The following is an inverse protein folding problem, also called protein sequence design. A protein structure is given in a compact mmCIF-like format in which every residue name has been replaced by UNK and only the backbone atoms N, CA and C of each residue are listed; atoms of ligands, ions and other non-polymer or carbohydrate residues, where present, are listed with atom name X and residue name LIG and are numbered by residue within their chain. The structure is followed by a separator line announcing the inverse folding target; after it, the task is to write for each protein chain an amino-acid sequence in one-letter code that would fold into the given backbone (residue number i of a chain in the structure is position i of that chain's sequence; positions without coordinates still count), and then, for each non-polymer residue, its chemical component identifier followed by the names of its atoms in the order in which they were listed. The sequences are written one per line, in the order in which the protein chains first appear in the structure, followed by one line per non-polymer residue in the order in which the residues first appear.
data_IF_097433368648
#
_entry.id   IF_097433368648
#
_cell.length_a   1.000
_cell.length_b   1.000
_cell.length_c   1.000
_cell.angle_alpha   90.00
_cell.angle_beta   90.00
_cell.angle_gamma   90.00
#
_symmetry.space_group_name_H-M   'P 1'
#
loop_
_entity.id
_entity.type
_entity.pdbx_description
1 polymer ?
#
# COMPACT_ATOMS: atom_id res chain seq x y z
N UNK A 1 15.51 39.01 2.90
CA UNK A 1 13.92 39.04 4.13
C UNK A 1 14.06 37.28 3.46
N UNK A 2 13.86 36.87 4.58
CA UNK A 2 13.53 35.24 4.82
C UNK A 2 11.98 35.04 4.58
N UNK A 3 11.78 34.55 3.09
CA UNK A 3 10.43 33.57 2.86
C UNK A 3 9.73 33.30 3.44
N UNK A 4 8.42 33.79 3.99
CA UNK A 4 7.49 32.94 4.96
C UNK A 4 7.10 31.42 3.88
N UNK A 5 7.19 30.27 5.02
CA UNK A 5 6.75 28.84 4.37
C UNK A 5 5.15 29.15 3.99
N UNK A 6 5.54 27.89 2.52
CA UNK A 6 4.54 27.81 1.70
C UNK A 6 3.43 26.61 2.75
N UNK A 7 2.29 26.66 2.48
CA UNK A 7 1.20 25.77 3.10
C UNK A 7 1.41 24.69 1.90
N UNK A 8 1.80 23.16 2.10
CA UNK A 8 1.52 22.22 1.08
C UNK A 8 0.58 22.05 0.55
N UNK A 9 -0.34 22.34 0.87
CA UNK A 9 -1.95 22.44 0.66
C UNK A 9 -3.02 23.60 -0.63
N UNK A 10 -2.63 24.63 0.02
CA UNK A 10 -2.97 26.08 -0.41
C UNK A 10 -1.42 26.83 -1.10
N UNK A 11 -0.39 26.38 -1.23
CA UNK A 11 0.85 27.09 -1.49
C UNK A 11 0.90 28.41 -1.21
N UNK A 12 0.09 29.09 -0.47
CA UNK A 12 0.07 30.52 0.44
C UNK A 12 1.31 30.54 1.10
N UNK A 13 2.03 31.69 1.39
CA UNK A 13 3.24 31.83 2.29
C UNK A 13 2.52 32.34 3.69
N UNK A 14 2.60 31.83 4.65
CA UNK A 14 1.92 31.91 6.52
C UNK A 14 3.60 32.32 7.15
N UNK A 15 3.22 32.91 8.49
CA UNK A 15 4.21 32.89 9.53
C UNK A 15 3.87 31.65 10.16
N UNK A 16 4.72 31.31 10.98
CA UNK A 16 4.90 29.84 11.54
C UNK A 16 3.80 29.92 12.75
N UNK A 17 3.27 30.91 12.86
CA UNK A 17 2.05 30.91 13.74
C UNK A 17 0.61 30.60 12.79
N UNK A 18 0.42 30.80 12.15
CA UNK A 18 -0.34 30.52 10.91
C UNK A 18 -0.08 29.27 9.70
N UNK A 19 1.03 28.81 9.47
CA UNK A 19 1.47 27.97 9.11
C UNK A 19 0.26 26.16 8.88
N UNK A 20 -0.55 26.28 10.14
CA UNK A 20 -1.00 25.11 10.70
C UNK A 20 -2.48 25.41 10.02
N UNK A 21 -3.37 24.18 8.84
CA UNK A 21 -4.26 24.49 8.06
C UNK A 21 -5.41 24.84 8.54
N UNK A 22 -5.36 23.87 10.28
CA UNK A 22 -6.75 24.80 11.13
C UNK A 22 -6.43 26.00 11.03
N UNK A 23 -5.79 27.19 11.07
CA UNK A 23 -5.91 28.58 11.43
C UNK A 23 -5.72 29.51 10.11
N UNK A 24 -4.98 29.24 9.14
CA UNK A 24 -5.62 29.61 7.87
C UNK A 24 -6.97 29.04 6.79
N UNK A 25 -7.21 28.27 7.12
CA UNK A 25 -8.65 27.73 6.85
C UNK A 25 -8.65 26.93 5.56
N UNK A 26 -7.41 25.67 5.54
CA UNK A 26 -7.11 24.67 4.66
C UNK A 26 -7.15 23.63 4.88
N UNK A 27 -7.64 23.21 6.04
CA UNK A 27 -8.54 22.34 6.93
C UNK A 27 -8.94 20.96 5.36
N UNK A 28 -10.02 21.40 4.99
CA UNK A 28 -10.60 20.90 4.18
C UNK A 28 -9.71 20.13 3.20
N UNK A 29 -8.81 20.63 2.57
CA UNK A 29 -7.74 20.26 1.59
C UNK A 29 -6.90 19.51 2.25
N UNK A 30 -6.75 19.76 3.31
CA UNK A 30 -5.63 18.79 3.87
C UNK A 30 -6.22 17.39 4.72
N UNK A 31 -7.20 17.57 5.29
CA UNK A 31 -8.66 16.31 5.82
C UNK A 31 -8.71 15.26 4.31
N UNK A 32 -8.95 15.94 3.14
CA UNK A 32 -9.27 15.18 1.83
C UNK A 32 -8.32 14.66 1.61
N UNK A 33 -6.60 15.46 1.63
CA UNK A 33 -5.46 14.56 1.31
C UNK A 33 -5.13 13.54 2.18
N UNK A 34 -5.34 13.71 3.40
CA UNK A 34 -5.15 12.72 4.46
C UNK A 34 -5.78 11.16 4.15
N UNK A 35 -7.36 11.38 3.59
CA UNK A 35 -8.33 11.02 2.67
C UNK A 35 -7.84 9.54 2.50
N UNK A 36 -7.23 10.27 0.79
CA UNK A 36 -6.58 9.91 -0.06
C UNK A 36 -5.40 9.31 0.29
N UNK A 37 -4.60 9.54 1.14
CA UNK A 37 -3.50 8.73 1.48
C UNK A 37 -3.77 7.80 2.37
N UNK A 38 -5.07 7.52 3.05
CA UNK A 38 -5.05 6.10 3.79
C UNK A 38 -5.77 5.68 2.54
N UNK A 39 -6.16 5.89 1.76
CA UNK A 39 -7.03 4.83 1.19
C UNK A 39 -5.77 4.07 -0.16
N UNK A 40 -4.98 4.85 -0.46
CA UNK A 40 -3.86 4.26 -0.84
C UNK A 40 -3.22 3.09 -0.13
N UNK A 41 -2.73 3.42 0.94
CA UNK A 41 -2.02 2.34 1.70
C UNK A 41 -3.00 0.91 2.34
N UNK A 42 -4.46 1.28 2.13
CA UNK A 42 -5.48 0.20 2.52
C UNK A 42 -5.31 -0.78 1.15
N UNK A 43 -5.31 0.24 -0.14
CA UNK A 43 -4.89 -0.72 -1.68
C UNK A 43 -3.73 -1.27 -1.25
N UNK A 44 -2.20 -0.93 -0.84
CA UNK A 44 -1.60 -1.80 -1.25
C UNK A 44 -0.94 -2.35 -0.23
N UNK A 45 -1.83 -2.37 1.22
CA UNK A 45 -2.08 -3.78 1.93
C UNK A 45 -2.51 -4.58 1.71
N UNK A 46 -4.02 -4.52 0.64
CA UNK A 46 -4.47 -5.47 -0.04
C UNK A 46 -3.59 -6.56 -0.93
N UNK A 47 -3.00 -5.16 -1.56
CA UNK A 47 -2.27 -6.15 -2.96
C UNK A 47 -1.30 -7.00 -2.10
N UNK A 48 -0.50 -6.36 -1.24
CA UNK A 48 0.17 -7.13 -0.73
C UNK A 48 -0.24 -8.71 0.03
N UNK A 49 -1.00 -8.70 0.78
CA UNK A 49 -1.97 -10.13 1.18
C UNK A 49 -2.30 -10.65 -0.09
N UNK A 50 -2.59 -10.50 -1.16
CA UNK A 50 -3.15 -11.62 -2.38
C UNK A 50 -1.50 -11.84 -3.23
N UNK A 51 -0.71 -11.01 -3.17
CA UNK A 51 0.60 -11.64 -3.02
C UNK A 51 1.40 -13.02 -2.34
N UNK A 52 1.08 -12.45 -1.16
CA UNK A 52 1.68 -13.47 -0.19
C UNK A 52 0.52 -15.16 -0.63
N UNK A 53 -1.18 -14.78 -0.62
CA UNK A 53 -1.68 -15.86 -1.14
C UNK A 53 -1.30 -16.67 -2.31
N UNK A 54 -1.10 -15.59 -3.01
CA UNK A 54 -0.91 -16.44 -4.22
C UNK A 54 0.49 -17.25 -4.44
N UNK A 55 1.64 -16.85 -3.38
CA UNK A 55 2.96 -17.65 -3.14
C UNK A 55 2.36 -18.47 -2.30
N UNK A 56 1.85 -18.85 -2.13
CA UNK A 56 1.58 -19.92 -0.40
C UNK A 56 0.37 -21.01 -1.38
N UNK A 57 -0.32 -20.41 -2.81
CA UNK A 57 -0.64 -21.22 -3.77
C UNK A 57 0.11 -21.86 -4.60
N UNK A 58 0.95 -21.62 -4.65
CA UNK A 58 1.64 -21.81 -6.09
C UNK A 58 2.78 -22.73 -5.21
N UNK A 59 3.51 -22.41 -4.17
CA UNK A 59 4.02 -23.63 -3.31
C UNK A 59 2.93 -25.19 -3.28
N UNK A 60 2.41 -25.03 -2.89
CA UNK A 60 1.71 -26.04 -2.54
C UNK A 60 0.83 -26.63 -3.85
N UNK A 61 0.83 -26.22 -4.94
CA UNK A 61 0.93 -26.64 -6.59
C UNK A 61 1.94 -27.49 -6.48
N UNK A 62 2.87 -26.71 -6.03
CA UNK A 62 4.27 -27.45 -6.82
C UNK A 62 4.45 -28.75 -5.94
N UNK A 63 4.24 -28.85 -4.28
CA UNK A 63 4.51 -30.06 -3.83
C UNK A 63 3.73 -31.01 -4.19
N UNK A 64 2.43 -30.59 -4.86
CA UNK A 64 1.23 -31.36 -5.27
C UNK A 64 1.68 -32.28 -6.10
N UNK A 65 2.50 -31.53 -7.28
CA UNK A 65 2.91 -32.32 -8.39
C UNK A 65 4.26 -32.38 -8.47
N UNK A 66 5.24 -32.57 -7.38
CA UNK A 66 5.93 -33.41 -7.18
C UNK A 66 5.34 -34.84 -6.38
N UNK A 67 4.41 -34.82 -5.17
CA UNK A 67 3.82 -36.39 -4.85
C UNK A 67 3.23 -36.77 -6.10
N UNK A 68 2.95 -36.35 -7.14
CA UNK A 68 1.70 -36.81 -8.00
C UNK A 68 3.02 -37.69 -8.81
N UNK A 69 3.92 -37.24 -8.93
CA UNK A 69 5.02 -37.38 -10.15
C UNK A 69 5.60 -38.69 -9.36
N UNK A 70 5.92 -38.23 -8.02
CA UNK A 70 6.77 -39.72 -7.37
C UNK A 70 5.24 -40.90 -7.33
N UNK A 71 4.19 -40.36 -7.25
CA UNK A 71 3.21 -41.89 -7.36
C UNK A 71 3.27 -42.50 -8.65
N UNK A 72 3.46 -41.08 -9.36
CA UNK A 72 3.43 -42.14 -11.15
C UNK A 72 5.04 -43.23 -11.46
N UNK A 73 6.22 -42.80 -10.81
CA UNK A 73 7.19 -43.52 -10.78
C UNK A 73 7.50 -44.61 -10.04
N UNK A 74 6.56 -44.91 -8.91
CA UNK A 74 6.32 -45.98 -8.03
C UNK A 74 4.87 -47.37 -8.46
N UNK A 75 4.36 -46.67 -9.57
CA UNK A 75 3.36 -47.15 -9.86
C UNK A 75 3.77 -47.56 -11.37
N UNK A 76 4.50 -47.94 -11.85
CA UNK A 76 5.23 -48.62 -13.02
C UNK A 76 5.49 -49.65 -12.73
N UNK A 77 4.79 -50.77 -13.42
CA UNK A 77 4.67 -52.52 -13.36
C UNK A 77 6.28 -52.72 -14.10
N UNK A 78 7.26 -53.45 -13.70
CA UNK A 78 7.76 -54.41 -14.49
C UNK A 78 6.98 -55.57 -15.11
#
# INVERSE_FOLDING_TARGET
MPGLPPCDFCRKPHCIAHLLPEVHGCRDAARNAARMDASRDASDTLKAKKLNDTKDLREKMAKKRDELAQQRSKKKPQ
#
